data_IF_292827424316
#
_entry.id   IF_292827424316
#
_cell.length_a   1.000
_cell.length_b   1.000
_cell.length_c   1.000
_cell.angle_alpha   90.00
_cell.angle_beta   90.00
_cell.angle_gamma   90.00
#
_symmetry.space_group_name_H-M   'P 1'
#
loop_
_entity.id
_entity.type
_entity.pdbx_description
1 polymer ?
#
# COMPACT_ATOMS: atom_id res chain seq x y z
N UNK A 1 2.74 17.31 -18.22
CA UNK A 1 2.87 16.68 -16.83
C UNK A 1 4.27 16.01 -16.57
N UNK A 2 5.31 15.93 -17.77
CA UNK A 2 6.73 15.10 -17.80
C UNK A 2 7.46 15.76 -16.86
N UNK A 3 7.91 16.99 -16.53
CA UNK A 3 8.72 17.43 -15.47
C UNK A 3 8.24 17.54 -14.51
N UNK A 4 6.90 17.25 -14.27
CA UNK A 4 6.88 17.67 -12.48
C UNK A 4 6.09 16.31 -11.76
N UNK A 5 5.63 15.28 -12.59
CA UNK A 5 4.87 14.16 -11.71
C UNK A 5 5.60 12.46 -12.27
N UNK A 6 6.24 11.75 -11.22
CA UNK A 6 6.20 10.26 -11.57
C UNK A 6 5.35 9.72 -11.18
N UNK A 7 4.96 8.48 -11.47
CA UNK A 7 4.13 7.47 -11.15
C UNK A 7 5.12 6.14 -10.51
N UNK A 8 4.98 5.64 -9.15
CA UNK A 8 5.30 4.45 -8.62
C UNK A 8 4.36 3.45 -8.49
N UNK A 9 4.48 2.31 -8.65
CA UNK A 9 3.88 1.16 -8.82
C UNK A 9 4.00 -0.19 -8.48
N UNK A 10 4.30 -0.22 -6.75
CA UNK A 10 4.63 -1.26 -6.16
C UNK A 10 3.81 -2.62 -6.75
N UNK A 11 4.33 -3.66 -7.35
CA UNK A 11 3.67 -4.73 -7.74
C UNK A 11 4.39 -6.13 -7.14
N UNK A 12 3.12 -7.13 -7.09
CA UNK A 12 3.75 -8.71 -6.92
C UNK A 12 2.57 -9.47 -6.68
N UNK A 13 2.97 -10.27 -8.55
CA UNK A 13 2.31 -11.03 -8.77
C UNK A 13 1.23 -10.11 -10.02
N UNK A 14 1.47 -9.16 -9.81
CA UNK A 14 0.27 -8.59 -10.66
C UNK A 14 -0.11 -8.04 -12.06
N UNK A 15 1.04 -8.81 -13.00
CA UNK A 15 1.43 -8.40 -14.60
C UNK A 15 -0.03 -7.83 -15.17
N UNK A 16 -0.81 -8.54 -15.51
CA UNK A 16 -2.03 -8.06 -16.37
C UNK A 16 -2.56 -6.87 -15.99
N UNK A 17 -2.54 -6.48 -14.27
CA UNK A 17 -3.32 -5.50 -14.46
C UNK A 17 -1.95 -3.76 -14.85
N UNK A 18 -0.84 -4.16 -14.40
CA UNK A 18 0.15 -3.28 -15.02
C UNK A 18 -0.03 -3.01 -16.55
N UNK A 19 -0.34 -4.08 -17.29
CA UNK A 19 -0.54 -3.59 -18.72
C UNK A 19 -1.66 -2.74 -18.98
N UNK A 20 -2.87 -3.38 -18.07
CA UNK A 20 -3.83 -2.34 -18.08
C UNK A 20 -3.29 -0.77 -17.75
N UNK A 21 -2.99 -0.87 -16.83
CA UNK A 21 -2.62 0.68 -16.27
C UNK A 21 -1.17 1.66 -17.00
N UNK A 22 -0.58 0.73 -17.74
CA UNK A 22 0.04 1.34 -18.83
C UNK A 22 -0.54 1.97 -19.95
N UNK A 23 -1.76 1.14 -20.21
CA UNK A 23 -2.43 1.96 -21.84
C UNK A 23 -2.98 2.87 -20.90
N UNK A 24 -3.51 3.26 -20.23
CA UNK A 24 -4.39 4.22 -19.25
C UNK A 24 -3.68 5.52 -18.69
N UNK A 25 -2.40 5.14 -18.49
CA UNK A 25 -1.35 6.16 -17.98
C UNK A 25 -0.75 7.30 -19.17
N UNK A 26 -0.99 8.68 -18.75
CA UNK A 26 -0.14 9.67 -20.03
C UNK A 26 0.96 8.83 -20.56
N UNK A 27 1.21 8.90 -21.39
CA UNK A 27 2.50 8.97 -22.36
C UNK A 27 3.85 9.02 -21.54
N UNK A 28 3.91 10.54 -21.51
CA UNK A 28 4.47 11.38 -21.38
C UNK A 28 5.26 11.32 -19.61
N UNK A 29 4.51 10.61 -18.60
CA UNK A 29 4.63 9.99 -17.64
C UNK A 29 5.76 9.39 -17.20
N UNK A 30 6.75 9.12 -16.47
CA UNK A 30 7.77 8.58 -16.08
C UNK A 30 7.07 7.28 -15.06
N UNK A 31 7.60 6.27 -15.19
CA UNK A 31 7.06 5.00 -14.37
C UNK A 31 7.67 4.27 -14.02
N UNK A 32 8.09 4.17 -12.59
CA UNK A 32 8.46 2.83 -11.46
C UNK A 32 7.86 2.07 -11.46
N UNK A 33 8.16 0.76 -11.84
CA UNK A 33 7.26 -0.38 -11.28
C UNK A 33 8.49 -1.37 -10.34
N UNK A 34 8.31 -1.02 -9.08
CA UNK A 34 9.03 -2.30 -8.25
C UNK A 34 7.98 -3.68 -8.25
N UNK A 35 8.85 -4.75 -9.03
CA UNK A 35 8.10 -5.56 -9.43
C UNK A 35 8.66 -6.86 -7.64
N UNK A 36 8.04 -6.84 -6.87
CA UNK A 36 8.53 -8.16 -5.80
C UNK A 36 8.02 -8.89 -6.16
N UNK A 37 7.77 -9.77 -7.21
CA UNK A 37 7.34 -11.50 -7.43
C UNK A 37 8.29 -11.68 -8.95
N UNK A 38 9.73 -10.67 -8.71
CA UNK A 38 10.96 -11.12 -9.67
C UNK A 38 10.29 -11.26 -11.41
N UNK A 39 9.23 -11.20 -11.97
CA UNK A 39 8.56 -11.81 -13.18
C UNK A 39 9.33 -10.79 -14.04
N UNK A 40 10.18 -11.89 -14.32
CA UNK A 40 11.40 -11.13 -15.89
C UNK A 40 10.90 -11.21 -17.22
N UNK A 41 9.48 -11.89 -17.17
CA UNK A 41 8.82 -11.86 -18.94
C UNK A 41 8.55 -10.62 -18.52
N UNK A 42 7.61 -9.85 -17.54
CA UNK A 42 6.83 -8.47 -17.58
C UNK A 42 7.86 -7.57 -17.77
N UNK A 43 9.28 -7.70 -17.10
CA UNK A 43 10.37 -6.71 -17.19
C UNK A 43 10.50 -6.49 -18.60
N UNK A 44 11.01 -8.21 -19.23
CA UNK A 44 11.44 -7.96 -20.91
C UNK A 44 10.31 -7.15 -21.61
N UNK A 45 9.24 -7.55 -21.64
CA UNK A 45 7.82 -7.16 -22.34
C UNK A 45 7.85 -5.19 -22.01
N UNK A 46 7.82 -4.94 -21.12
CA UNK A 46 8.10 -3.71 -20.95
C UNK A 46 8.91 -2.66 -21.67
N UNK A 47 10.01 -3.44 -21.13
CA UNK A 47 11.26 -2.78 -21.85
C UNK A 47 11.07 -2.71 -23.39
N UNK A 48 10.61 -3.91 -23.91
CA UNK A 48 10.02 -3.57 -25.50
C UNK A 48 9.22 -2.10 -26.06
N UNK A 49 7.99 -2.21 -25.03
CA UNK A 49 6.94 -1.28 -25.73
C UNK A 49 7.01 0.19 -25.27
N UNK A 50 7.96 0.44 -24.01
CA UNK A 50 7.24 1.71 -22.84
C UNK A 50 8.46 1.83 -22.67
N UNK A 51 9.39 2.80 -23.54
CA UNK A 51 10.68 3.44 -23.39
C UNK A 51 10.86 4.65 -21.88
N UNK A 52 9.85 5.14 -21.37
CA UNK A 52 10.00 5.82 -20.28
C UNK A 52 9.10 4.87 -19.11
N UNK A 53 9.29 3.26 -18.95
CA UNK A 53 8.74 2.66 -17.73
C UNK A 53 9.84 1.91 -17.11
N UNK A 54 10.09 1.86 -16.09
CA UNK A 54 11.29 1.39 -15.39
C UNK A 54 10.95 0.14 -14.66
N UNK A 55 11.20 -1.02 -14.73
CA UNK A 55 10.90 -2.02 -14.12
C UNK A 55 11.87 -2.52 -13.27
N UNK A 56 12.08 -2.28 -11.81
CA UNK A 56 13.03 -2.92 -11.05
C UNK A 56 12.54 -4.37 -10.63
N UNK A 57 13.44 -5.25 -10.61
CA UNK A 57 13.06 -6.45 -10.43
C UNK A 57 13.40 -6.94 -8.61
N UNK A 58 12.61 -7.26 -7.28
CA UNK A 58 12.90 -7.26 -6.34
C UNK A 58 12.46 -8.81 -5.50
N UNK A 59 13.00 -9.19 -4.80
CA UNK A 59 12.25 -10.63 -3.94
C UNK A 59 11.22 -9.44 -3.03
N UNK A 60 10.53 -10.09 -2.60
CA UNK A 60 8.99 -9.61 -2.01
C UNK A 60 9.82 -8.86 -0.73
N UNK A 61 9.70 -7.36 -0.78
CA UNK A 61 10.20 -6.63 0.33
C UNK A 61 8.86 -5.95 1.02
N UNK A 62 7.63 -6.28 0.38
CA UNK A 62 7.34 -5.83 1.20
C UNK A 62 6.62 -4.23 0.66
N UNK A 63 5.15 -4.10 0.47
CA UNK A 63 4.75 -2.36 0.13
C UNK A 63 5.08 -1.07 0.44
N UNK A 64 5.14 -1.05 1.55
CA UNK A 64 6.04 0.42 1.84
C UNK A 64 7.38 0.59 1.33
N UNK A 65 8.75 -0.41 1.72
CA UNK A 65 9.62 -0.69 1.38
C UNK A 65 9.61 -0.93 -0.43
N UNK A 66 9.08 -1.57 -1.38
CA UNK A 66 8.57 -1.56 -2.47
C UNK A 66 8.79 -0.01 -2.97
N UNK A 67 7.92 1.30 -2.49
CA UNK A 67 7.19 2.60 -2.54
C UNK A 67 8.53 3.47 -1.60
N UNK A 68 9.42 2.90 -0.96
CA UNK A 68 10.12 3.64 -0.75
C UNK A 68 11.43 3.27 -1.60
N UNK A 69 11.68 2.12 -2.30
CA UNK A 69 12.34 1.70 -3.23
C UNK A 69 12.33 3.17 -4.81
N UNK A 70 11.31 2.81 -5.03
CA UNK A 70 10.85 3.02 -6.36
C UNK A 70 11.25 4.81 -5.88
N UNK A 71 10.92 5.24 -5.18
CA UNK A 71 10.60 6.73 -4.52
C UNK A 71 12.19 7.81 -4.85
N UNK A 72 13.52 6.30 -4.63
CA UNK A 72 14.73 6.46 -5.07
C UNK A 72 15.03 7.00 -6.58
N UNK A 73 14.17 6.36 -7.45
CA UNK A 73 14.10 6.57 -8.69
C UNK A 73 13.60 7.65 -9.06
N UNK A 74 12.50 8.38 -8.58
CA UNK A 74 12.15 9.71 -8.92
C UNK A 74 12.94 11.03 -8.81
N UNK A 75 12.86 11.75 -9.83
CA UNK A 75 13.50 12.90 -10.19
C UNK A 75 12.37 14.34 -10.21
N UNK A 76 11.71 13.63 -9.73
CA UNK A 76 10.27 15.04 -10.26
C UNK A 76 10.18 15.42 -8.78
N UNK A 77 9.34 16.71 -8.96
CA UNK A 77 9.02 17.44 -7.84
C UNK A 77 7.83 16.43 -6.82
N UNK A 78 7.28 15.55 -7.52
CA UNK A 78 6.25 15.20 -7.29
C UNK A 78 5.79 13.44 -7.71
N UNK A 79 5.32 12.48 -6.66
CA UNK A 79 5.29 11.17 -7.15
C UNK A 79 3.96 10.96 -6.67
N UNK A 80 3.20 9.64 -7.77
CA UNK A 80 2.19 9.69 -7.64
C UNK A 80 2.43 7.92 -6.98
N UNK A 81 1.70 7.00 -6.08
CA UNK A 81 1.66 5.88 -6.10
C UNK A 81 0.30 5.31 -5.73
N UNK A 82 0.36 4.05 -7.05
CA UNK A 82 -0.89 3.65 -7.17
C UNK A 82 -0.64 2.49 -7.35
N UNK A 83 -1.58 1.39 -6.68
CA UNK A 83 -1.92 0.07 -6.38
C UNK A 83 -2.22 -0.53 -7.94
N UNK A 84 -2.04 -1.85 -8.39
CA UNK A 84 -1.82 -2.35 -9.21
C UNK A 84 -3.36 -2.42 -9.59
N UNK A 85 -4.00 -2.50 -8.91
CA UNK A 85 -5.72 -2.58 -8.42
C UNK A 85 -6.79 -1.21 -8.30
N UNK A 86 -5.54 -0.27 -8.75
CA UNK A 86 -6.13 1.21 -8.82
C UNK A 86 -6.85 1.59 -9.93
N UNK A 87 -7.89 2.10 -10.50
CA UNK A 87 -7.77 2.58 -11.74
C UNK A 87 -8.28 4.33 -11.44
N UNK A 88 -7.31 4.78 -12.16
CA UNK A 88 -7.83 6.53 -12.42
C UNK A 88 -7.98 6.63 -13.34
N UNK A 89 -9.20 8.02 -13.55
CA UNK A 89 -9.73 8.83 -14.72
C UNK A 89 -8.81 9.57 -15.29
N UNK A 90 -8.97 9.87 -16.82
CA UNK A 90 -8.47 10.94 -17.93
C UNK A 90 -7.65 12.17 -17.31
N UNK A 91 -8.92 12.79 -15.73
CA UNK A 91 -8.46 14.25 -15.59
C UNK A 91 -7.80 13.91 -14.01
N UNK A 92 -7.46 12.38 -13.77
CA UNK A 92 -7.71 12.46 -12.18
C UNK A 92 -6.48 12.98 -11.65
N UNK A 93 -4.84 12.77 -12.25
CA UNK A 93 -3.85 13.39 -12.40
C UNK A 93 -3.68 14.65 -12.35
N UNK A 94 -4.25 15.38 -13.59
CA UNK A 94 -4.74 16.55 -13.28
C UNK A 94 -5.08 18.02 -12.28
N UNK A 95 -6.23 17.55 -12.14
CA UNK A 95 -6.93 17.90 -11.05
C UNK A 95 -6.29 17.97 -9.68
N UNK A 96 -5.97 16.16 -9.16
CA UNK A 96 -4.90 16.58 -8.21
C UNK A 96 -3.90 17.32 -7.97
N UNK A 97 -2.82 17.79 -8.95
CA UNK A 97 -1.97 18.22 -9.20
C UNK A 97 -2.39 20.10 -9.48
N UNK A 98 -3.89 20.51 -10.18
CA UNK A 98 -4.17 21.38 -9.55
C UNK A 98 -4.84 21.83 -8.19
N UNK A 99 -5.24 20.85 -8.01
CA UNK A 99 -5.33 20.55 -5.92
C UNK A 99 -4.31 21.19 -4.87
N UNK A 100 -3.06 20.53 -5.79
CA UNK A 100 -2.25 20.61 -4.43
C UNK A 100 -1.58 22.34 -4.78
N UNK A 101 -1.64 22.95 -6.18
CA UNK A 101 -0.90 24.32 -6.04
C UNK A 101 -1.37 25.14 -5.23
N UNK A 102 -3.10 24.35 -4.39
CA UNK A 102 -3.49 25.59 -3.42
C UNK A 102 -3.01 25.23 -1.80
N UNK A 103 -1.90 24.01 -1.88
CA UNK A 103 -1.58 23.83 -0.38
C UNK A 103 -0.12 24.21 -0.57
N UNK A 104 0.66 25.13 0.62
CA UNK A 104 1.81 25.15 0.82
C UNK A 104 2.88 23.44 0.89
N UNK A 105 2.21 23.07 2.04
CA UNK A 105 2.73 21.77 2.34
C UNK A 105 2.32 20.71 2.99
N UNK A 106 2.58 19.93 2.32
CA UNK A 106 1.81 18.30 2.94
C UNK A 106 2.42 17.28 2.84
N UNK A 107 2.57 16.47 3.77
CA UNK A 107 2.92 14.92 3.74
C UNK A 107 2.43 13.59 2.62
N UNK A 108 1.35 13.81 2.34
CA UNK A 108 0.18 13.41 1.18
C UNK A 108 -0.79 13.82 0.76
N UNK A 109 -1.27 13.86 -0.40
CA UNK A 109 -2.40 14.08 -1.04
C UNK A 109 -3.28 12.98 -2.25
N UNK A 110 -4.29 12.53 -1.39
CA UNK A 110 -5.07 11.87 -2.23
C UNK A 110 -6.16 11.91 -3.01
N UNK A 111 -6.81 11.80 -4.16
CA UNK A 111 -8.25 11.77 -5.39
C UNK A 111 -9.00 10.84 -3.88
N UNK A 112 -10.46 11.28 -4.52
CA UNK A 112 -11.65 10.93 -3.45
C UNK A 112 -11.81 9.75 -4.24
N UNK A 113 -12.84 8.98 -3.61
CA UNK A 113 -13.37 7.44 -4.10
C UNK A 113 -13.91 7.87 -5.15
N UNK A 114 -14.48 7.14 -6.35
CA UNK A 114 -15.52 7.36 -7.54
C UNK A 114 -16.82 7.13 -6.38
N UNK A 115 -17.27 6.57 -5.70
CA UNK A 115 -18.74 6.24 -5.07
C UNK A 115 -19.12 7.50 -4.39
N UNK A 116 -17.91 8.47 -3.99
CA UNK A 116 -18.24 10.11 -3.35
C UNK A 116 -18.72 10.70 -4.10
N UNK A 117 -18.48 10.41 -6.14
CA UNK A 117 -18.83 11.22 -7.19
C UNK A 117 -20.02 11.63 -7.09
N UNK A 118 -20.71 12.81 -6.88
CA UNK A 118 -21.70 13.71 -6.88
C UNK A 118 -22.17 14.41 -5.82
N UNK A 119 -21.51 14.03 -4.68
CA UNK A 119 -21.60 14.32 -3.60
C UNK A 119 -20.88 15.79 -3.47
N UNK A 120 -22.06 16.94 -2.57
CA UNK A 120 -21.47 18.29 -2.00
C UNK A 120 -20.36 18.47 -1.20
N UNK A 121 -19.30 19.13 -1.63
CA UNK A 121 -18.17 19.25 -0.80
C UNK A 121 -17.95 20.48 -0.92
N UNK A 122 -17.60 21.42 0.88
CA UNK A 122 -17.66 22.34 1.62
C UNK A 122 -16.17 23.05 0.73
N UNK A 123 -15.32 22.31 0.62
CA UNK A 123 -14.15 22.63 -0.31
C UNK A 123 -13.54 21.51 -1.54
N UNK A 124 -12.65 22.18 -2.55
CA UNK A 124 -11.88 21.12 -3.48
C UNK A 124 -10.85 20.41 -2.58
N UNK A 125 -10.15 21.07 -1.32
CA UNK A 125 -9.12 20.56 -0.97
C UNK A 125 -9.81 20.31 0.75
N UNK A 126 -9.58 19.47 1.48
CA UNK A 126 -9.94 19.06 2.47
C UNK A 126 -9.00 18.28 3.24
N UNK A 127 -8.69 18.79 4.37
CA UNK A 127 -7.73 18.16 5.40
C UNK A 127 -8.38 16.96 5.63
N UNK A 128 -7.63 15.81 6.02
CA UNK A 128 -7.90 14.33 6.93
C UNK A 128 -6.66 13.95 7.63
N UNK A 129 -7.21 13.17 8.46
CA UNK A 129 -6.14 12.33 9.75
C UNK A 129 -5.59 11.17 8.61
N UNK A 130 -6.28 10.80 7.92
CA UNK A 130 -6.01 9.14 7.63
C UNK A 130 -5.96 9.48 6.00
N UNK A 131 -5.94 9.18 4.90
CA UNK A 131 -5.61 8.44 3.73
C UNK A 131 -6.25 7.55 3.00
N UNK A 132 -6.63 7.10 1.64
CA UNK A 132 -6.77 5.98 1.53
C UNK A 132 -5.21 5.12 0.61
N UNK A 133 -4.64 3.97 1.05
CA UNK A 133 -3.52 3.44 0.78
C UNK A 133 -3.16 3.86 -0.39
N UNK A 134 -4.30 3.18 -1.10
CA UNK A 134 -4.57 2.61 -2.97
C UNK A 134 -4.15 4.18 -4.08
N UNK A 135 -4.27 4.86 -3.67
CA UNK A 135 -3.59 6.19 -4.80
C UNK A 135 -3.63 7.41 -3.73
N UNK A 136 -1.59 7.38 -3.67
CA UNK A 136 -1.48 8.79 -3.38
C UNK A 136 -0.56 9.55 -3.88
N UNK A 137 -0.25 10.94 -3.55
CA UNK A 137 0.39 12.02 -4.51
C UNK A 137 1.32 12.45 -3.29
N UNK A 138 2.70 12.55 -3.39
CA UNK A 138 3.40 12.99 -2.54
C UNK A 138 4.52 13.79 -2.76
N UNK A 139 4.97 14.91 -2.17
CA UNK A 139 6.50 15.62 -2.70
C UNK A 139 6.92 15.41 -2.42
N UNK A 140 8.24 14.69 -3.38
CA UNK A 140 9.06 14.05 -3.20
C UNK A 140 10.29 14.52 -2.00
N UNK A 141 10.44 16.06 -2.02
CA UNK A 141 11.19 16.41 -1.01
C UNK A 141 10.86 16.16 0.77
N UNK A 142 9.44 16.26 1.28
CA UNK A 142 8.82 15.88 1.84
C UNK A 142 8.80 14.80 2.47
N UNK A 143 8.36 13.78 1.74
CA UNK A 143 8.90 12.17 1.40
C UNK A 143 9.77 11.78 2.23
N UNK A 144 11.18 12.48 1.65
CA UNK A 144 12.10 12.02 1.59
C UNK A 144 12.45 12.60 3.83
N UNK A 145 11.82 13.86 3.55
CA UNK A 145 12.15 14.66 5.17
C UNK A 145 11.01 14.08 6.42
N UNK A 146 10.23 13.48 5.94
CA UNK A 146 9.41 12.22 6.84
C UNK A 146 10.03 10.79 7.00
N UNK A 147 10.76 10.45 6.41
CA UNK A 147 11.83 9.47 5.93
C UNK A 147 10.93 8.12 5.85
N UNK A 148 9.91 8.43 4.51
CA UNK A 148 9.05 7.51 4.17
C UNK A 148 8.04 6.69 4.76
N UNK A 149 8.00 5.35 4.11
CA UNK A 149 7.52 4.38 5.21
C UNK A 149 8.27 3.88 6.07
N UNK A 150 7.77 3.21 7.15
CA UNK A 150 8.89 2.06 8.40
C UNK A 150 9.40 0.59 7.20
N UNK A 151 10.60 0.99 7.34
CA UNK A 151 11.15 -0.58 6.50
C UNK A 151 10.97 -1.77 7.24
N UNK A 152 10.73 -1.57 8.44
CA UNK A 152 10.21 -2.80 9.79
C UNK A 152 8.97 -2.83 9.21
N UNK A 153 8.00 -2.39 8.52
CA UNK A 153 6.82 -2.89 8.26
C UNK A 153 6.75 -3.24 6.98
N UNK A 154 6.28 -4.72 6.65
CA UNK A 154 6.30 -5.43 5.41
C UNK A 154 4.91 -5.50 4.59
N UNK A 155 3.65 -5.52 5.56
CA UNK A 155 2.55 -5.11 4.63
C UNK A 155 1.18 -5.02 6.00
N UNK A 156 0.78 -3.80 5.90
CA UNK A 156 -0.31 -3.39 7.00
C UNK A 156 0.45 -2.22 7.32
N UNK A 157 -0.45 -1.54 7.90
CA UNK A 157 -0.10 -0.12 8.79
C UNK A 157 1.25 0.33 8.18
N UNK A 158 1.64 0.36 7.55
CA UNK A 158 2.55 1.38 6.74
C UNK A 158 2.39 2.46 6.47
N UNK A 159 1.06 3.19 6.44
CA UNK A 159 0.52 4.02 5.65
C UNK A 159 -0.20 4.64 7.23
N UNK A 160 -0.81 4.28 7.99
CA UNK A 160 -0.61 4.43 9.10
C UNK A 160 -0.06 5.22 9.73
N UNK A 161 1.64 4.28 9.85
CA UNK A 161 2.99 4.71 10.49
C UNK A 161 3.39 5.82 9.58
N UNK A 162 3.21 5.96 8.44
CA UNK A 162 3.48 7.55 7.56
C UNK A 162 2.64 8.90 8.05
N UNK A 163 1.08 8.28 8.22
CA UNK A 163 0.65 9.29 8.77
C UNK A 163 0.28 9.88 10.52
N UNK A 164 0.71 9.15 10.65
CA UNK A 164 1.21 9.62 12.31
C UNK A 164 2.61 10.48 12.03
N UNK A 165 3.72 9.91 11.38
CA UNK A 165 4.99 10.70 11.51
C UNK A 165 3.96 12.19 10.94
N UNK A 166 3.68 12.01 10.03
CA UNK A 166 3.22 13.30 9.71
C UNK A 166 2.50 14.00 10.54
N UNK A 167 1.27 13.73 11.29
CA UNK A 167 0.66 14.26 12.74
C UNK A 167 1.48 14.73 13.95
N UNK A 168 3.38 13.98 13.81
CA UNK A 168 4.26 13.88 15.46
C UNK A 168 4.63 15.39 14.24
N UNK A 169 4.38 15.89 13.30
CA UNK A 169 5.73 17.24 12.28
C UNK A 169 5.00 17.98 12.04
N UNK A 170 3.82 18.02 12.88
CA UNK A 170 2.77 18.86 12.07
C UNK A 170 2.34 19.11 10.87
N UNK A 171 2.62 17.99 10.13
CA UNK A 171 2.39 18.25 8.38
C UNK A 171 1.25 17.55 8.17
N UNK A 172 0.35 18.19 7.59
CA UNK A 172 -1.18 17.89 7.29
C UNK A 172 -1.05 16.94 5.75
N UNK A 173 -2.24 16.47 5.75
CA UNK A 173 -2.46 15.43 4.54
C UNK A 173 -4.19 15.96 4.05
N UNK A 174 -4.18 15.76 2.53
CA UNK A 174 -5.28 16.32 2.18
C UNK A 174 -5.97 15.19 0.97
N UNK A 175 -7.38 15.23 0.93
CA UNK A 175 -8.16 14.63 -0.29
C UNK A 175 -8.49 15.84 -1.10
N UNK A 176 -7.81 15.62 -2.56
CA UNK A 176 -8.97 16.71 -3.80
C UNK A 176 -9.81 16.11 -4.12
N UNK A 177 -11.38 16.84 -3.56
CA UNK A 177 -12.69 16.09 -3.58
C UNK A 177 -13.43 16.14 -5.05
N UNK A 178 -12.67 16.62 -6.11
CA UNK A 178 -12.83 16.75 -7.25
C UNK A 178 -11.76 15.73 -8.46
N UNK A 179 -10.89 15.12 -7.54
CA UNK A 179 -10.48 14.21 -8.23
C UNK A 179 -10.55 12.90 -7.74
N UNK A 180 -11.30 11.78 -8.77
CA UNK A 180 -11.57 10.85 -8.42
C UNK A 180 -10.57 9.49 -8.82
N UNK A 181 -10.65 8.21 -7.98
CA UNK A 181 -10.33 7.13 -8.27
C UNK A 181 -11.03 5.66 -8.04
N UNK A 182 -11.29 5.01 -8.59
CA UNK A 182 -11.97 3.59 -8.23
C UNK A 182 -10.44 2.38 -7.69
N UNK A 183 -10.84 1.67 -7.14
CA UNK A 183 -10.43 0.62 -6.05
C UNK A 183 -10.78 -0.83 -6.45
N UNK A 184 -10.29 -1.22 -7.12
CA UNK A 184 -10.71 -2.71 -7.42
C UNK A 184 -10.99 -3.68 -5.73
N UNK A 185 -11.45 -3.83 -4.97
CA UNK A 185 -11.23 -4.44 -3.88
C UNK A 185 -10.71 -5.94 -3.97
N UNK A 186 -9.56 -6.34 -3.30
CA UNK A 186 -8.94 -7.66 -3.04
C UNK A 186 -8.67 -8.16 -4.27
N UNK A 187 -8.46 -7.64 -5.48
CA UNK A 187 -8.36 -7.92 -6.77
C UNK A 187 -6.67 -8.49 -6.98
N UNK A 188 -6.10 -7.03 -6.65
CA UNK A 188 -4.44 -6.98 -6.58
C UNK A 188 -3.71 -8.19 -6.92
N UNK A 189 -3.84 -9.45 -6.61
CA UNK A 189 -3.01 -10.89 -5.92
C UNK A 189 -3.88 -11.73 -6.78
N UNK A 190 -5.06 -11.84 -6.81
CA UNK A 190 -5.79 -13.14 -6.98
C UNK A 190 -5.84 -13.67 -8.42
N UNK A 191 -5.74 -12.63 -9.22
CA UNK A 191 -5.88 -12.63 -10.63
C UNK A 191 -4.21 -13.75 -11.49
N UNK A 192 -3.12 -13.63 -10.43
CA UNK A 192 -1.91 -13.97 -11.15
C UNK A 192 -1.48 -15.28 -10.13
N UNK A 193 -1.97 -15.40 -9.11
CA UNK A 193 -1.83 -16.80 -8.68
C UNK A 193 -2.13 -18.34 -9.28
N UNK A 194 -1.00 -18.74 -9.38
CA UNK A 194 -0.90 -19.77 -10.19
C UNK A 194 -1.53 -21.28 -9.57
N UNK A 195 -2.03 -21.01 -8.19
CA UNK A 195 -2.61 -22.36 -7.95
C UNK A 195 -3.44 -21.69 -6.98
N UNK A 196 -5.20 -22.46 -6.25
CA UNK A 196 -5.74 -22.06 -5.78
C UNK A 196 -4.85 -21.87 -3.82
N UNK A 197 -4.00 -22.99 -3.76
CA UNK A 197 -3.36 -23.22 -2.58
C UNK A 197 -2.35 -22.04 -2.65
N UNK A 198 -1.68 -21.37 -3.14
CA UNK A 198 -0.82 -20.08 -3.68
C UNK A 198 -1.72 -18.62 -2.64
N UNK A 199 -3.01 -18.81 -3.07
CA UNK A 199 -3.94 -17.88 -3.16
C UNK A 199 -4.19 -17.80 -1.86
N UNK A 200 -4.66 -18.84 -1.27
CA UNK A 200 -5.11 -18.62 0.31
C UNK A 200 -4.04 -18.75 0.64
N UNK A 201 -2.89 -19.56 0.50
CA UNK A 201 -1.59 -18.94 1.61
C UNK A 201 -1.41 -17.46 1.87
N UNK A 202 -1.41 -16.44 0.75
CA UNK A 202 -1.57 -15.49 0.52
C UNK A 202 -2.47 -14.63 1.83
N UNK A 203 -3.35 -15.40 1.59
CA UNK A 203 -4.81 -14.55 2.43
C UNK A 203 -4.59 -14.86 3.69
N UNK A 204 -3.85 -16.48 3.97
CA UNK A 204 -3.68 -16.55 5.86
C UNK A 204 -2.35 -15.51 6.62
N UNK A 205 -1.68 -15.08 4.95
CA UNK A 205 -0.02 -14.58 5.42
C UNK A 205 -1.09 -13.01 5.30
N UNK A 206 -2.18 -12.73 4.61
CA UNK A 206 -1.91 -11.18 5.37
C UNK A 206 -2.88 -10.87 6.84
N UNK A 207 -3.72 -11.67 7.21
CA UNK A 207 -4.11 -12.38 8.86
C UNK A 207 -2.66 -12.45 9.43
N UNK A 208 -1.65 -12.72 9.55
CA UNK A 208 -0.24 -12.67 10.11
C UNK A 208 0.28 -10.97 10.18
N UNK A 209 0.43 -10.57 8.93
CA UNK A 209 1.08 -9.41 8.99
C UNK A 209 0.39 -8.50 9.19
N UNK A 210 -1.09 -8.42 8.99
CA UNK A 210 -2.08 -7.10 9.62
C UNK A 210 -2.03 -7.41 11.17
N UNK A 211 -1.55 -8.52 11.67
CA UNK A 211 -1.56 -8.44 13.42
C UNK A 211 -0.26 -8.59 14.04
N UNK A 212 0.51 -8.96 12.96
CA UNK A 212 2.18 -8.33 13.89
C UNK A 212 2.28 -6.57 13.36
N UNK A 213 1.56 -5.92 12.81
CA UNK A 213 2.02 -4.85 12.17
C UNK A 213 0.77 -3.70 13.30
N UNK A 214 -0.50 -4.62 13.34
CA UNK A 214 -0.95 -3.71 14.41
C UNK A 214 -0.30 -3.40 15.85
N UNK A 215 0.45 -4.68 16.31
CA UNK A 215 1.02 -4.31 17.53
C UNK A 215 2.33 -3.69 17.66
N UNK A 216 2.78 -3.69 16.36
CA UNK A 216 4.23 -2.90 16.12
C UNK A 216 4.04 -1.63 15.75
N UNK A 217 3.17 -1.16 15.37
CA UNK A 217 2.10 0.16 15.46
C UNK A 217 2.49 0.52 16.79
N UNK A 218 1.54 0.09 17.57
CA UNK A 218 0.57 0.64 18.71
C UNK A 218 2.35 0.52 19.94
N UNK A 219 2.81 -0.53 19.87
CA UNK A 219 4.24 -0.37 20.33
C UNK A 219 5.15 0.49 20.35
N UNK A 220 5.28 0.93 19.20
CA UNK A 220 5.76 2.11 18.96
C UNK A 220 5.44 3.38 18.99
N UNK A 221 4.35 3.77 19.19
CA UNK A 221 3.62 5.04 19.58
C UNK A 221 3.49 5.55 20.79
N UNK A 222 2.31 4.00 21.16
CA UNK A 222 2.26 4.25 22.55
C UNK A 222 2.40 3.42 23.57
N UNK A 223 3.82 2.60 23.66
CA UNK A 223 4.43 1.90 24.45
C UNK A 223 4.04 0.50 24.52
N UNK A 224 5.18 -0.69 24.91
CA UNK A 224 4.62 -1.85 24.86
C UNK A 224 3.26 -2.43 25.61
N UNK A 225 2.85 -1.76 27.00
CA UNK A 225 2.36 -2.24 27.90
C UNK A 225 0.72 -2.02 27.14
N UNK A 226 0.35 -1.00 26.56
CA UNK A 226 -0.66 -0.47 26.08
C UNK A 226 -0.91 -1.23 24.67
N UNK A 227 0.08 -1.52 24.10
CA UNK A 227 -0.07 -2.19 22.52
C UNK A 227 -0.52 -3.76 23.22
N UNK A 228 -0.04 -4.50 24.27
CA UNK A 228 -0.38 -5.33 24.81
C UNK A 228 -2.26 -5.42 25.34
N UNK A 229 -2.43 -4.34 25.71
CA UNK A 229 -3.97 -4.07 26.38
C UNK A 229 -4.35 -3.98 25.32
N UNK A 230 -4.61 -2.96 24.12
CA UNK A 230 -5.21 -2.73 22.76
C UNK A 230 -5.00 -4.02 22.15
N UNK A 231 -4.25 -4.92 22.16
CA UNK A 231 -3.96 -6.21 21.07
C UNK A 231 -4.64 -7.72 21.90
N UNK A 232 -4.62 -7.78 23.05
CA UNK A 232 -4.83 -8.78 24.53
C UNK A 232 -6.44 -9.09 23.92
N UNK A 233 -7.49 -8.17 23.27
CA UNK A 233 -8.93 -8.58 23.44
C UNK A 233 -8.86 -9.38 22.03
N UNK A 234 -8.14 -9.07 20.69
CA UNK A 234 -8.14 -9.27 19.80
C UNK A 234 -7.58 -10.92 19.32
N UNK A 235 -6.52 -11.15 20.89
CA UNK A 235 -6.11 -12.41 21.05
C UNK A 235 -6.44 -13.57 21.03
N UNK A 236 -7.24 -13.23 22.51
CA UNK A 236 -8.39 -14.01 23.31
C UNK A 236 -9.72 -14.63 22.23
N UNK A 237 -9.89 -13.46 21.35
CA UNK A 237 -11.58 -13.78 20.95
C UNK A 237 -10.92 -14.55 19.15
N UNK A 238 -9.38 -14.51 19.08
CA UNK A 238 -9.23 -15.68 18.00
C UNK A 238 -8.44 -16.91 18.48
N UNK A 239 -8.31 -16.92 19.58
CA UNK A 239 -8.29 -18.24 20.42
C UNK A 239 -9.63 -18.76 20.31
N UNK A 240 -10.69 -18.21 21.26
CA UNK A 240 -11.71 -18.79 21.01
C UNK A 240 -12.43 -19.03 19.86
N UNK A 241 -12.27 -18.18 18.61
CA UNK A 241 -12.47 -18.55 17.38
C UNK A 241 -11.90 -19.96 17.01
N UNK A 242 -11.07 -19.89 17.27
CA UNK A 242 -10.22 -21.60 16.73
C UNK A 242 -10.24 -22.44 17.52
N UNK A 243 -10.40 -22.67 18.59
CA UNK A 243 -11.16 -23.37 19.15
C UNK A 243 -12.49 -23.78 18.50
N UNK A 244 -13.31 -22.96 18.69
CA UNK A 244 -14.87 -23.09 17.74
C UNK A 244 -14.98 -23.56 16.23
N UNK A 245 -14.08 -23.12 15.50
CA UNK A 245 -13.97 -23.47 13.79
C UNK A 245 -13.24 -24.74 13.95
N UNK A 246 -11.94 -24.99 15.13
CA UNK A 246 -11.19 -25.97 14.64
C UNK A 246 -11.97 -27.31 14.28
N UNK A 247 -12.85 -27.96 14.41
CA UNK A 247 -13.75 -29.37 14.01
C UNK A 247 -14.66 -29.03 12.91
N UNK A 248 -15.15 -27.88 12.30
CA UNK A 248 -15.85 -27.36 11.50
C UNK A 248 -15.12 -26.97 10.40
N UNK A 249 -14.60 -26.17 10.00
CA UNK A 249 -13.70 -24.76 9.47
C UNK A 249 -12.44 -24.52 9.22
N UNK A 250 -11.59 -25.85 8.34
CA UNK A 250 -10.04 -25.55 7.97
C UNK A 250 -9.95 -24.04 7.69
N UNK A 251 -10.40 -23.73 6.48
CA UNK A 251 -10.04 -22.26 5.91
C UNK A 251 -9.52 -21.20 7.31
N UNK A 252 -10.89 -21.41 8.09
CA UNK A 252 -11.27 -19.99 8.59
C UNK A 252 -10.07 -20.29 10.14
N UNK A 253 -10.31 -21.73 10.23
CA UNK A 253 -8.97 -22.05 11.84
C UNK A 253 -7.58 -21.88 11.34
N UNK A 254 -7.56 -22.16 10.24
CA UNK A 254 -6.19 -21.88 9.82
C UNK A 254 -5.69 -20.00 9.46
N UNK A 255 -7.12 -19.76 9.08
CA UNK A 255 -6.62 -18.09 9.05
C UNK A 255 -6.75 -17.50 10.39
N UNK A 256 -7.04 -17.81 11.51
CA UNK A 256 -6.88 -17.59 12.27
C UNK A 256 -5.80 -17.55 13.18
N UNK A 257 -5.47 -19.24 13.01
CA UNK A 257 -4.24 -19.40 13.33
C UNK A 257 -3.04 -18.75 13.35
N UNK A 258 -2.90 -18.05 11.50
CA UNK A 258 -1.95 -17.08 11.48
C UNK A 258 -2.07 -15.80 11.93
N UNK A 259 -3.50 -15.14 12.13
CA UNK A 259 -3.68 -14.22 12.84
C UNK A 259 -2.95 -14.17 14.39
N UNK A 260 -3.38 -15.57 15.24
CA UNK A 260 -2.39 -15.25 16.82
C UNK A 260 -0.92 -15.63 16.44
N UNK A 261 -0.34 -16.30 15.52
CA UNK A 261 0.85 -16.64 15.05
C UNK A 261 1.54 -15.05 14.73
N UNK A 262 0.83 -14.04 14.53
CA UNK A 262 1.07 -13.27 13.56
C UNK A 262 1.54 -12.00 14.65
N UNK A 263 0.25 -12.19 15.61
CA UNK A 263 0.25 -11.00 16.91
C UNK A 263 1.32 -11.94 18.15
N UNK A 264 1.39 -13.23 18.26
CA UNK A 264 2.58 -13.40 19.17
C UNK A 264 4.06 -13.35 18.96
N UNK A 265 4.42 -13.33 17.01
CA UNK A 265 5.99 -12.68 16.72
C UNK A 265 5.93 -11.70 16.91
N UNK A 266 4.93 -10.46 16.70
CA UNK A 266 5.40 -9.17 17.47
C UNK A 266 5.47 -8.79 18.82
N UNK A 267 4.93 -9.58 19.47
CA UNK A 267 5.19 -9.29 21.18
C UNK A 267 6.54 -10.20 21.58
N UNK A 268 6.54 -11.17 20.86
CA UNK A 268 8.27 -11.65 21.01
C UNK A 268 9.39 -10.84 20.26
N UNK A 269 8.90 -9.93 19.48
CA UNK A 269 9.88 -9.28 18.57
C UNK A 269 10.35 -9.60 17.59
N UNK A 270 10.15 -10.97 16.88
CA UNK A 270 10.62 -11.63 15.35
C UNK A 270 9.90 -10.58 14.52
N UNK A 271 10.90 -10.64 13.13
CA UNK A 271 10.66 -10.29 12.01
C UNK A 271 9.55 -9.86 11.19
N UNK A 272 9.19 -8.82 10.78
CA UNK A 272 7.49 -8.75 9.99
C UNK A 272 8.07 -9.62 8.68
N UNK A 273 9.21 -9.76 8.42
CA UNK A 273 9.13 -10.58 6.97
C UNK A 273 9.50 -11.92 6.55
N UNK A 274 7.57 -12.20 7.32
CA UNK A 274 7.40 -13.34 6.84
C UNK A 274 6.94 -13.27 4.97
N UNK A 275 7.39 -14.22 4.06
CA UNK A 275 7.27 -13.96 2.80
C UNK A 275 6.12 -15.46 2.42
N UNK A 276 6.02 -15.63 1.16
CA UNK A 276 5.25 -16.72 0.70
C UNK A 276 5.70 -17.87 0.83
N UNK A 277 5.90 -18.71 1.19
CA UNK A 277 6.70 -20.04 0.54
C UNK A 277 6.57 -20.52 -1.00
N UNK A 278 5.90 -19.73 -1.81
CA UNK A 278 5.78 -19.62 -3.65
C UNK A 278 6.61 -18.98 -3.98
N UNK A 279 6.89 -17.90 -3.18
CA UNK A 279 7.79 -16.85 -3.74
C UNK A 279 9.38 -17.24 -4.26
N UNK A 280 9.65 -18.54 -4.46
CA UNK A 280 10.90 -19.47 -4.61
C UNK A 280 10.82 -19.82 -5.82
#
# INVERSE_FOLDING_TARGET
MKNILSVVIPSYKSSNKIYKHLKDLPKDIKIIIIENSQDKKLKENIKKKYKKVKVILQKNIGYGNAINLGSRFVKTKFFFVMNPDTVIYKNTLKLLLKGCKKIKKFGAVSPNYKENKGKRYKSIVEEKKTLTGGAMLFDTKMFKKIGGFDKNIFLYYEDNDYFTKCRKMGIKMYTINNSYHFHEKQSSGSATFKTIKEMEYAYFLAGWHGQWSKFYYHKKYDGYLKALILCLPNLITNILQLIINLPIKYKKSKYTYFKIEGLIASIIGLSSFKRSKFDE
#
